data_IF_428447833971
#
_entry.id   IF_428447833971
#
_cell.length_a   1.000
_cell.length_b   1.000
_cell.length_c   1.000
_cell.angle_alpha   90.00
_cell.angle_beta   90.00
_cell.angle_gamma   90.00
#
_symmetry.space_group_name_H-M   'P 1'
#
loop_
_entity.id
_entity.type
_entity.pdbx_description
1 polymer ?
#
# COMPACT_ATOMS: atom_id res chain seq x y z
N UNK A 1 -5.20 -11.12 33.49
CA UNK A 1 -6.17 -11.38 32.30
C UNK A 1 -5.37 -12.39 31.58
N UNK A 2 -6.28 -13.35 30.88
CA UNK A 2 -5.99 -14.66 29.58
C UNK A 2 -6.73 -13.90 28.65
N UNK A 3 -5.79 -13.45 27.45
CA UNK A 3 -6.40 -13.34 26.23
C UNK A 3 -6.16 -14.65 25.81
N UNK A 4 -7.46 -15.19 25.30
CA UNK A 4 -7.77 -16.17 24.02
C UNK A 4 -7.21 -15.58 23.02
N UNK A 5 -6.50 -15.74 21.89
CA UNK A 5 -6.26 -15.59 20.78
C UNK A 5 -6.80 -16.55 20.37
N UNK A 6 -7.95 -16.21 18.72
CA UNK A 6 -8.81 -16.98 18.08
C UNK A 6 -7.71 -17.22 16.71
N UNK A 7 -7.42 -18.07 16.60
CA UNK A 7 -6.50 -18.54 15.49
C UNK A 7 -6.98 -18.22 14.04
N UNK A 8 -6.79 -17.50 13.37
CA UNK A 8 -6.42 -17.68 11.83
C UNK A 8 -8.06 -17.06 11.31
N UNK A 9 -7.70 -15.69 10.76
CA UNK A 9 -8.63 -15.49 9.35
C UNK A 9 -7.46 -16.07 8.18
N UNK A 10 -8.50 -17.34 7.49
CA UNK A 10 -7.70 -18.32 6.39
C UNK A 10 -7.85 -17.18 5.04
N UNK A 11 -7.09 -16.21 4.91
CA UNK A 11 -6.99 -15.58 3.98
C UNK A 11 -5.32 -15.57 2.93
N UNK A 12 -5.28 -16.06 1.89
CA UNK A 12 -4.31 -16.15 0.96
C UNK A 12 -4.13 -14.82 0.84
N UNK A 13 -3.41 -13.72 1.55
CA UNK A 13 -3.17 -12.30 1.45
C UNK A 13 -1.74 -12.38 1.76
N UNK A 14 -1.66 -11.05 0.89
CA UNK A 14 0.10 -10.66 1.40
C UNK A 14 -0.35 -9.04 1.68
N UNK A 15 0.61 -8.78 3.06
CA UNK A 15 0.89 -7.03 3.40
C UNK A 15 1.53 -6.74 3.09
N UNK A 16 1.28 -5.77 2.47
CA UNK A 16 2.43 -4.50 2.69
C UNK A 16 2.19 -2.97 2.89
N UNK A 17 3.26 -2.04 3.40
CA UNK A 17 3.45 -1.01 4.16
C UNK A 17 3.80 0.22 2.91
N UNK A 18 2.85 0.83 2.91
CA UNK A 18 3.49 2.37 1.92
C UNK A 18 3.90 2.80 3.03
N UNK A 19 4.56 3.63 2.75
CA UNK A 19 5.79 5.12 3.32
C UNK A 19 5.25 5.71 2.45
N UNK A 20 4.98 7.23 2.88
CA UNK A 20 5.18 8.34 1.86
C UNK A 20 6.63 9.27 2.27
N UNK A 21 7.12 8.85 0.87
CA UNK A 21 8.61 9.45 1.45
C UNK A 21 8.81 11.46 0.87
N UNK A 22 9.55 12.11 1.58
CA UNK A 22 9.89 13.11 1.67
C UNK A 22 10.20 14.00 0.41
N UNK A 23 10.05 13.20 -0.74
CA UNK A 23 9.76 13.55 -2.06
C UNK A 23 8.82 14.36 -2.72
N UNK A 24 7.47 13.06 -2.29
CA UNK A 24 6.37 13.74 -2.14
C UNK A 24 5.94 15.11 -1.70
N UNK A 25 6.27 15.69 -0.55
CA UNK A 25 5.58 16.74 -0.39
C UNK A 25 6.52 17.93 -0.98
N UNK A 26 7.89 17.66 -1.03
CA UNK A 26 9.02 18.45 -1.80
C UNK A 26 7.98 18.26 -3.39
N UNK A 27 7.25 17.69 -3.88
CA UNK A 27 7.16 17.73 -5.12
C UNK A 27 6.09 18.75 -5.18
N UNK A 28 5.11 18.69 -4.43
CA UNK A 28 4.16 18.96 -4.20
C UNK A 28 4.19 20.83 -3.80
N UNK A 29 4.90 20.81 -2.92
CA UNK A 29 5.56 22.57 -2.94
C UNK A 29 6.45 22.50 -4.39
N UNK A 30 7.15 22.24 -4.56
CA UNK A 30 7.65 22.93 -5.98
C UNK A 30 6.93 23.25 -6.78
N UNK A 31 5.72 22.06 -7.43
CA UNK A 31 5.46 22.29 -8.73
C UNK A 31 3.87 22.75 -8.46
N UNK A 32 3.15 22.94 -7.46
CA UNK A 32 1.91 23.28 -7.29
C UNK A 32 1.79 24.13 -5.97
N UNK A 33 2.61 24.69 -5.68
CA UNK A 33 2.71 25.48 -4.41
C UNK A 33 1.98 24.64 -3.02
N UNK A 34 1.68 23.68 -3.17
CA UNK A 34 0.91 22.98 -1.93
C UNK A 34 1.58 22.60 -0.68
N UNK A 35 1.47 23.04 0.53
CA UNK A 35 2.11 22.96 1.56
C UNK A 35 1.74 21.59 2.23
N UNK A 36 2.53 19.88 1.56
CA UNK A 36 1.50 18.99 2.34
C UNK A 36 2.44 18.61 3.53
N UNK A 37 1.43 18.05 4.24
CA UNK A 37 2.06 17.08 5.92
C UNK A 37 2.47 15.52 5.35
N UNK A 38 3.38 15.36 5.26
CA UNK A 38 3.39 13.57 5.61
C UNK A 38 2.66 12.80 6.66
N UNK A 39 1.40 11.65 6.31
CA UNK A 39 1.52 11.19 7.47
C UNK A 39 2.23 9.88 7.48
N UNK A 40 1.46 8.94 8.20
CA UNK A 40 1.84 7.67 8.76
C UNK A 40 1.96 7.07 7.60
N UNK A 41 2.47 5.71 7.55
CA UNK A 41 2.36 4.96 6.43
C UNK A 41 1.12 3.81 6.64
N UNK A 42 0.08 3.68 5.74
CA UNK A 42 -0.73 2.74 5.45
C UNK A 42 -0.30 1.44 4.93
N UNK A 43 -1.36 0.47 5.55
CA UNK A 43 -0.89 -1.45 5.39
C UNK A 43 -2.36 -1.31 4.08
N UNK A 44 -1.36 -2.01 3.17
CA UNK A 44 -2.57 -2.55 1.84
C UNK A 44 -2.69 -3.95 1.60
N UNK A 45 -3.55 -4.92 1.92
CA UNK A 45 -3.76 -6.34 1.66
C UNK A 45 -3.96 -6.75 0.24
N UNK A 46 -3.09 -7.62 -0.45
CA UNK A 46 -3.47 -8.05 -1.87
C UNK A 46 -3.78 -9.29 -1.55
N UNK A 47 -4.99 -10.07 -2.46
CA UNK A 47 -4.76 -11.56 -2.54
C UNK A 47 -3.87 -12.36 -3.04
N UNK A 48 -3.35 -13.31 -2.81
CA UNK A 48 -2.27 -13.86 -3.76
C UNK A 48 -2.58 -15.28 -4.24
N UNK A 49 -2.04 -14.95 -5.91
CA UNK A 49 -2.39 -16.04 -6.45
C UNK A 49 -1.80 -17.46 -6.32
N UNK A 50 -2.52 -18.24 -6.49
CA UNK A 50 -2.07 -19.64 -6.62
C UNK A 50 -0.76 -20.47 -6.56
N UNK A 51 -0.20 -18.80 -7.42
CA UNK A 51 1.27 -19.42 -8.29
C UNK A 51 2.30 -18.58 -6.90
N UNK A 52 1.88 -18.41 -6.06
CA UNK A 52 2.93 -17.92 -5.28
C UNK A 52 2.99 -16.53 -4.53
N UNK A 53 3.64 -15.91 -3.66
CA UNK A 53 4.02 -15.03 -3.10
C UNK A 53 4.55 -13.82 -4.74
N UNK A 54 3.50 -12.41 -4.03
CA UNK A 54 4.26 -10.86 -4.63
C UNK A 54 5.36 -10.75 -4.25
N UNK A 55 6.42 -10.32 -5.37
CA UNK A 55 7.69 -9.46 -4.96
C UNK A 55 7.46 -8.36 -5.08
N UNK A 56 6.66 -8.00 -6.28
CA UNK A 56 6.33 -6.72 -7.15
C UNK A 56 4.73 -6.50 -7.30
N UNK A 57 4.44 -5.52 -7.21
CA UNK A 57 2.90 -4.56 -7.35
C UNK A 57 2.96 -4.53 -9.01
N UNK A 58 1.99 -5.05 -9.35
CA UNK A 58 1.35 -4.56 -10.77
C UNK A 58 0.77 -3.52 -11.34
N UNK A 59 1.00 -2.85 -12.09
CA UNK A 59 0.06 -1.58 -12.88
C UNK A 59 -0.84 -0.94 -12.14
N UNK A 60 -2.06 -1.98 -11.87
CA UNK A 60 -3.21 -1.92 -11.57
C UNK A 60 -3.05 -1.40 -9.78
N UNK A 61 -2.13 -2.48 -9.05
CA UNK A 61 -2.01 -2.39 -7.77
C UNK A 61 -1.44 -0.94 -7.60
N UNK A 62 -0.75 -0.54 -8.35
CA UNK A 62 0.40 0.75 -8.42
C UNK A 62 -0.37 2.03 -8.46
N UNK A 63 -1.42 1.63 -9.14
CA UNK A 63 -2.37 2.86 -9.92
C UNK A 63 -3.14 2.94 -8.38
N UNK A 64 -3.90 1.67 -8.18
CA UNK A 64 -4.77 1.48 -6.79
C UNK A 64 -4.16 2.32 -5.38
N UNK A 65 -3.24 1.81 -5.11
CA UNK A 65 -2.52 2.43 -4.11
C UNK A 65 -1.86 3.50 -4.34
N UNK A 66 -1.58 4.43 -4.94
CA UNK A 66 -0.96 5.84 -6.01
C UNK A 66 -2.46 6.72 -5.39
N UNK A 67 -3.57 6.37 -5.87
CA UNK A 67 -4.88 6.67 -5.72
C UNK A 67 -5.28 6.92 -4.37
N UNK A 68 -5.31 6.00 -3.58
CA UNK A 68 -5.75 5.58 -2.02
C UNK A 68 -4.74 6.87 -1.63
N UNK A 69 -3.04 6.89 -1.74
CA UNK A 69 -2.06 7.65 -0.85
C UNK A 69 -2.76 9.02 -1.26
N UNK A 70 -2.89 9.51 -2.66
CA UNK A 70 -3.14 11.04 -2.59
C UNK A 70 -4.87 11.42 -2.28
N UNK A 71 -5.76 10.30 -2.35
CA UNK A 71 -7.28 10.80 -2.19
C UNK A 71 -7.44 11.17 -1.11
N UNK A 72 -6.55 11.15 0.04
CA UNK A 72 -6.31 12.30 1.52
C UNK A 72 -5.65 13.55 1.45
N UNK A 73 -5.01 13.52 0.31
CA UNK A 73 -4.47 14.97 0.18
C UNK A 73 -5.49 15.66 -0.69
N UNK A 74 -6.06 15.46 -1.65
CA UNK A 74 -6.66 16.13 -2.38
C UNK A 74 -7.91 16.50 -1.82
N UNK A 75 -8.64 15.70 -1.20
CA UNK A 75 -9.91 15.97 -0.11
C UNK A 75 -9.45 16.84 0.47
N UNK A 76 -8.16 16.79 1.32
CA UNK A 76 -7.74 18.22 2.23
C UNK A 76 -7.22 19.33 1.90
N UNK A 77 -6.79 19.49 0.38
CA UNK A 77 -6.23 20.66 -0.67
C UNK A 77 -6.71 20.95 -1.66
N UNK A 78 -8.16 20.26 -2.36
CA UNK A 78 -9.35 20.62 -3.07
C UNK A 78 -8.37 20.44 -4.28
N UNK A 79 -7.71 19.63 -4.46
CA UNK A 79 -6.92 19.25 -5.80
C UNK A 79 -7.21 17.96 -6.43
N UNK A 80 -7.09 17.75 -7.94
CA UNK A 80 -7.00 16.45 -8.60
C UNK A 80 -5.75 16.47 -9.26
N UNK A 81 -4.88 14.86 -8.85
CA UNK A 81 -4.03 14.64 -9.20
C UNK A 81 -3.76 13.28 -10.09
N UNK A 82 -4.03 13.24 -11.34
CA UNK A 82 -3.63 12.06 -12.38
C UNK A 82 -2.63 11.33 -11.85
N UNK A 83 -2.99 9.61 -11.99
CA UNK A 83 -1.91 8.48 -11.71
C UNK A 83 -0.64 8.82 -12.59
N UNK A 84 0.55 9.16 -12.33
CA UNK A 84 1.81 9.18 -12.97
C UNK A 84 2.41 7.75 -12.73
N UNK A 85 2.66 6.67 -13.52
CA UNK A 85 3.59 5.69 -13.13
C UNK A 85 4.91 6.33 -12.65
N UNK A 86 6.21 7.49 -13.26
CA UNK A 86 7.02 7.71 -13.17
C UNK A 86 7.06 8.22 -11.57
N UNK A 87 5.82 8.62 -10.80
CA UNK A 87 6.16 9.32 -9.62
C UNK A 87 6.22 8.51 -8.73
N UNK A 88 5.09 6.93 -9.02
CA UNK A 88 5.26 6.29 -8.08
C UNK A 88 6.16 5.32 -7.13
N UNK A 89 7.24 5.25 -7.95
CA UNK A 89 8.55 4.74 -7.24
C UNK A 89 9.78 6.19 -6.43
N UNK A 90 9.20 7.22 -7.05
CA UNK A 90 9.80 8.64 -6.25
C UNK A 90 8.79 8.88 -4.83
N UNK A 91 7.63 8.74 -4.93
CA UNK A 91 6.69 9.31 -3.65
C UNK A 91 6.82 8.39 -3.07
N UNK A 92 6.94 6.61 -3.15
CA UNK A 92 6.17 5.91 -2.19
C UNK A 92 7.13 4.72 -2.10
N UNK A 93 7.81 4.57 -0.82
CA UNK A 93 8.46 3.34 -0.50
C UNK A 93 7.13 1.93 0.40
N UNK A 94 7.81 0.85 -0.64
CA UNK A 94 7.05 -0.33 -0.23
C UNK A 94 7.98 -1.40 0.72
N UNK A 95 7.37 -1.40 2.01
CA UNK A 95 7.74 -2.96 2.48
C UNK A 95 7.06 -4.03 2.05
N UNK A 96 7.14 -5.10 2.17
CA UNK A 96 6.15 -6.33 1.91
C UNK A 96 6.15 -6.84 3.53
N UNK A 97 5.32 -7.56 4.14
CA UNK A 97 5.28 -8.40 5.04
C UNK A 97 5.27 -9.42 4.81
N UNK A 98 5.91 -10.61 5.42
CA UNK A 98 5.26 -11.68 4.94
C UNK A 98 4.14 -12.16 4.45
N UNK A 99 3.93 -13.18 3.45
CA UNK A 99 3.16 -14.23 3.17
C UNK A 99 2.60 -15.15 4.21
N UNK A 100 1.10 -15.17 4.82
CA UNK A 100 0.41 -16.16 5.21
C UNK A 100 -0.09 -17.07 3.94
N UNK A 101 0.47 -18.09 4.03
CA UNK A 101 0.03 -19.39 3.62
C UNK A 101 -0.49 -20.51 4.44
N UNK A 102 -1.81 -20.83 4.32
CA UNK A 102 -2.66 -21.95 4.19
C UNK A 102 -2.84 -23.10 3.24
N UNK A 103 -1.95 -23.98 3.02
CA UNK A 103 -2.28 -25.14 2.73
C UNK A 103 -3.15 -25.96 3.42
N UNK A 104 -4.12 -26.51 2.31
CA UNK A 104 -5.07 -27.18 2.82
C UNK A 104 -4.66 -28.58 3.42
N UNK A 105 -4.26 -29.24 4.18
CA UNK A 105 -4.02 -30.39 4.20
C UNK A 105 -4.69 -31.25 3.87
N UNK A 106 -4.95 -31.90 2.47
CA UNK A 106 -5.78 -33.20 2.23
C UNK A 106 -5.46 -34.11 3.00
N UNK A 107 -5.79 -34.56 4.00
CA UNK A 107 -6.27 -35.56 5.29
C UNK A 107 -5.12 -37.22 4.24
N UNK A 108 -4.28 -37.53 4.64
CA UNK A 108 -3.45 -39.01 4.16
C UNK A 108 -4.28 -40.23 4.79
#
# INVERSE_FOLDING_TARGET
MTFTIYDHMILNQQSLSVTVKPAFAAYFKTELDIDVHIHASNVYLFAIPLQGEFTQLSDEQKTFVFQKELSLYEEQYEFEFPYEKTLFDRFFEITWHGVVYHGEIKSL
#
